data_IF_936194999741
#
_entry.id   IF_936194999741
#
_cell.length_a   1.000
_cell.length_b   1.000
_cell.length_c   1.000
_cell.angle_alpha   90.00
_cell.angle_beta   90.00
_cell.angle_gamma   90.00
#
_symmetry.space_group_name_H-M   'P 1'
#
loop_
_entity.id
_entity.type
_entity.pdbx_description
1 polymer ?
#
# COMPACT_ATOMS: atom_id res chain seq x y z
N UNK A 1 -1.37 6.84 13.58
CA UNK A 1 0.15 7.69 13.27
C UNK A 1 0.52 6.56 13.01
N UNK A 2 0.95 5.43 13.75
CA UNK A 2 2.19 4.56 13.27
C UNK A 2 1.60 3.44 11.57
N UNK A 3 0.64 3.83 11.21
CA UNK A 3 0.57 3.20 9.73
C UNK A 3 0.96 4.10 8.77
N UNK A 4 0.36 5.50 8.76
CA UNK A 4 1.75 6.54 7.91
C UNK A 4 3.00 6.46 7.56
N UNK A 5 3.55 6.15 8.75
CA UNK A 5 4.85 5.75 9.00
C UNK A 5 5.63 4.50 8.02
N UNK A 6 4.57 3.50 8.36
CA UNK A 6 4.50 2.30 7.40
C UNK A 6 4.53 2.14 6.29
N UNK A 7 3.43 2.90 5.73
CA UNK A 7 3.26 3.60 4.87
C UNK A 7 4.49 4.00 3.27
N UNK A 8 4.90 5.26 4.62
CA UNK A 8 5.85 5.82 3.92
C UNK A 8 7.14 4.70 3.75
N UNK A 9 6.92 4.14 4.50
CA UNK A 9 8.00 3.46 4.76
C UNK A 9 8.59 1.92 3.14
N UNK A 10 7.14 1.57 2.99
CA UNK A 10 7.22 0.71 1.50
C UNK A 10 6.68 1.17 0.75
N UNK A 11 6.40 2.37 0.70
CA UNK A 11 6.22 3.26 -0.64
C UNK A 11 7.73 3.91 -1.49
N UNK A 12 8.19 4.47 -0.66
CA UNK A 12 9.80 4.87 -0.51
C UNK A 12 10.46 3.97 -0.98
N UNK A 13 10.53 2.23 -0.69
CA UNK A 13 11.53 1.69 -0.90
C UNK A 13 12.02 1.59 -2.50
N UNK A 14 13.27 1.50 -2.49
CA UNK A 14 14.08 1.61 -3.41
C UNK A 14 13.51 0.62 -4.79
N UNK A 15 13.01 -1.04 -4.05
CA UNK A 15 12.20 -1.72 -5.21
C UNK A 15 11.05 -1.76 -5.68
N UNK A 16 10.17 -0.26 -4.63
CA UNK A 16 9.04 0.00 -4.99
C UNK A 16 8.85 0.64 -6.31
N UNK A 17 9.91 1.91 -5.70
CA UNK A 17 9.96 2.98 -6.47
C UNK A 17 10.87 2.64 -8.05
N UNK A 18 11.63 2.07 -8.43
CA UNK A 18 12.16 1.29 -9.27
C UNK A 18 11.68 0.63 -10.53
N UNK A 19 10.57 -0.46 -9.58
CA UNK A 19 9.45 -1.10 -10.43
C UNK A 19 8.50 -0.46 -10.90
N UNK A 20 8.05 0.34 -10.13
CA UNK A 20 6.54 1.15 -10.40
C UNK A 20 6.87 2.66 -11.17
N UNK A 21 8.32 2.85 -11.33
CA UNK A 21 8.83 4.69 -11.34
C UNK A 21 8.09 5.53 -11.14
N UNK A 22 8.11 5.41 -9.33
CA UNK A 22 7.35 6.28 -8.88
C UNK A 22 8.06 7.52 -8.53
N UNK A 23 7.70 8.77 -8.66
CA UNK A 23 8.71 10.01 -8.16
C UNK A 23 8.25 10.58 -6.86
N UNK A 24 8.90 11.05 -6.39
CA UNK A 24 8.50 11.65 -4.73
C UNK A 24 7.45 12.59 -5.13
N UNK A 25 6.63 12.73 -6.00
CA UNK A 25 5.62 13.67 -6.07
C UNK A 25 4.35 13.03 -6.32
N UNK A 26 4.54 11.65 -6.79
CA UNK A 26 3.41 10.31 -6.44
C UNK A 26 3.33 9.79 -4.91
N UNK A 27 4.15 10.07 -4.04
CA UNK A 27 4.06 9.39 -3.23
C UNK A 27 3.26 10.44 -1.97
N UNK A 28 1.96 10.19 -1.76
CA UNK A 28 0.85 10.73 -0.50
C UNK A 28 1.82 11.08 0.70
N UNK A 29 1.17 12.22 1.61
CA UNK A 29 1.98 11.85 2.74
C UNK A 29 1.21 11.46 3.52
N UNK A 30 -0.01 10.69 3.75
CA UNK A 30 -0.76 9.81 4.17
C UNK A 30 -1.26 9.24 3.57
N UNK A 31 -1.77 8.09 4.67
CA UNK A 31 -2.88 6.63 4.32
C UNK A 31 -3.95 6.91 3.95
N UNK A 32 -4.70 7.84 3.88
CA UNK A 32 -5.98 8.63 3.72
C UNK A 32 -6.10 9.05 2.65
N UNK A 33 -4.77 10.03 1.86
CA UNK A 33 -4.14 10.05 0.70
C UNK A 33 -4.47 9.17 -0.50
N UNK A 34 -3.28 8.29 0.23
CA UNK A 34 -2.84 7.43 -0.43
C UNK A 34 -4.56 6.14 -1.15
N UNK A 35 -5.02 6.19 -0.18
CA UNK A 35 -6.27 5.33 -0.48
C UNK A 35 -7.12 5.61 -1.68
N UNK A 36 -7.23 6.68 -1.94
CA UNK A 36 -7.75 7.85 -3.04
C UNK A 36 -6.67 8.03 -4.23
N UNK A 37 -5.80 7.36 -4.21
CA UNK A 37 -4.57 7.19 -5.33
C UNK A 37 -4.91 6.98 -6.83
N UNK A 38 -4.61 7.55 -7.44
CA UNK A 38 -4.93 6.83 -8.94
C UNK A 38 -3.94 6.03 -9.12
N UNK A 39 -2.28 5.85 -9.05
CA UNK A 39 -1.58 4.89 -9.02
C UNK A 39 -1.85 3.54 -8.37
N UNK A 40 -2.32 2.35 -8.85
CA UNK A 40 -2.46 1.32 -8.18
C UNK A 40 -1.98 0.84 -7.08
N UNK A 41 -0.44 0.65 -7.17
CA UNK A 41 0.54 0.20 -5.87
C UNK A 41 0.20 1.02 -4.70
N UNK A 42 0.30 2.36 -5.10
CA UNK A 42 0.28 3.36 -3.79
C UNK A 42 -1.29 2.84 -2.97
N UNK A 43 -2.17 2.93 -3.72
CA UNK A 43 -3.56 2.18 -3.35
C UNK A 43 -3.82 0.98 -2.73
N UNK A 44 -3.08 -0.11 -3.59
CA UNK A 44 -2.60 -0.88 -2.43
C UNK A 44 -2.13 -1.19 -1.29
N UNK A 45 -0.74 -0.72 -1.17
CA UNK A 45 -0.03 -0.65 -0.11
C UNK A 45 -1.03 0.47 1.10
N UNK A 46 -1.93 1.42 0.51
CA UNK A 46 -2.80 2.20 1.58
C UNK A 46 -3.70 1.16 2.22
N UNK A 47 -4.00 0.41 1.13
CA UNK A 47 -5.30 -0.49 1.79
C UNK A 47 -4.66 -1.85 2.70
N UNK A 48 -3.71 -2.12 2.38
CA UNK A 48 -3.20 -3.05 3.02
C UNK A 48 -2.83 -2.20 4.73
N UNK A 49 -2.09 -1.35 4.85
CA UNK A 49 -1.42 -0.84 5.86
C UNK A 49 -2.67 -0.40 6.57
N UNK A 50 -3.69 -0.01 6.24
CA UNK A 50 -5.00 0.45 6.91
C UNK A 50 -6.02 -0.43 7.56
N UNK A 51 -5.55 -1.81 7.00
CA UNK A 51 -6.34 -2.94 7.29
C UNK A 51 -5.09 -3.80 8.12
N UNK A 52 -4.06 -3.54 8.13
CA UNK A 52 -3.07 -3.97 9.50
C UNK A 52 -3.42 -3.32 10.78
N UNK A 53 -4.01 -1.87 10.07
CA UNK A 53 -3.64 -0.82 11.92
C UNK A 53 -5.32 -1.29 12.01
N UNK A 54 -6.13 -1.75 11.50
CA UNK A 54 -7.40 -1.74 11.80
C UNK A 54 -7.68 -3.39 12.59
N UNK A 55 -6.78 -4.26 11.96
CA UNK A 55 -6.97 -5.84 11.98
C UNK A 55 -5.81 -6.13 13.47
N UNK A 56 -5.79 -6.22 14.39
CA UNK A 56 -5.13 -6.81 15.21
C UNK A 56 -4.96 -8.75 14.84
N UNK A 57 -5.31 -9.34 13.78
CA UNK A 57 -5.43 -10.83 13.85
C UNK A 57 -5.45 -11.25 12.68
N UNK A 58 -5.10 -10.50 11.41
CA UNK A 58 -4.95 -11.08 10.13
C UNK A 58 -3.25 -11.84 9.97
N UNK A 59 -3.55 -12.89 9.76
CA UNK A 59 -2.64 -13.93 9.65
C UNK A 59 -1.70 -13.20 7.73
N UNK A 60 -0.56 -14.06 7.84
CA UNK A 60 -0.28 -13.97 6.32
C UNK A 60 -0.80 -14.50 5.11
N UNK A 61 -1.70 -15.75 5.61
CA UNK A 61 -2.53 -16.01 4.60
C UNK A 61 -3.44 -15.01 4.21
N UNK A 62 -4.18 -14.34 5.07
CA UNK A 62 -4.99 -13.50 4.64
C UNK A 62 -4.76 -12.55 3.97
N UNK A 63 -3.59 -11.96 3.98
CA UNK A 63 -3.24 -10.78 3.74
C UNK A 63 -2.75 -11.55 2.49
N UNK A 64 -2.07 -12.21 1.95
CA UNK A 64 -1.45 -12.91 0.82
C UNK A 64 -2.39 -13.01 -0.62
N UNK A 65 -3.92 -13.95 -0.07
CA UNK A 65 -5.11 -13.92 -0.53
C UNK A 65 -5.79 -12.43 -1.39
N UNK A 66 -5.77 -11.55 0.03
CA UNK A 66 -6.03 -10.26 -0.44
C UNK A 66 -5.30 -9.66 -1.53
N UNK A 67 -3.65 -9.63 -1.50
CA UNK A 67 -2.71 -8.81 -2.12
C UNK A 67 -3.02 -9.65 -3.45
N UNK A 68 -2.98 -10.16 -3.75
CA UNK A 68 -3.61 -11.61 -4.57
C UNK A 68 -4.79 -10.89 -5.84
N UNK A 69 -5.73 -10.98 -4.88
CA UNK A 69 -6.98 -10.49 -5.73
C UNK A 69 -7.32 -8.67 -5.85
N UNK A 70 -6.34 -8.11 -5.14
CA UNK A 70 -6.39 -6.58 -5.49
C UNK A 70 -5.52 -6.33 -6.62
N UNK A 71 -4.05 -7.32 -6.69
CA UNK A 71 -3.18 -7.03 -8.17
C UNK A 71 -4.30 -7.58 -9.31
N UNK A 72 -5.02 -9.00 -9.09
CA UNK A 72 -5.13 -9.28 -10.32
C UNK A 72 -6.93 -8.72 -11.14
N UNK A 73 -7.37 -7.97 -9.89
CA UNK A 73 -8.92 -7.45 -10.47
C UNK A 73 -8.53 -6.12 -11.21
N UNK A 74 -7.26 -6.22 -11.46
CA UNK A 74 -6.92 -4.82 -13.02
C UNK A 74 -6.78 -5.49 -14.28
N UNK A 75 -6.80 -7.14 -14.47
CA UNK A 75 -6.31 -7.41 -15.64
C UNK A 75 -7.33 -7.41 -16.56
#
# INVERSE_FOLDING_TARGET
MNKNKIFKKFVSHELIKDKYQLEERDIPNNVTRALVSEIPIIKTIAILVDELENNQGINDITLYNKISIYLNKNI
#
